data_IF_482028626640
#
_entry.id   IF_482028626640
#
_cell.length_a   1.000
_cell.length_b   1.000
_cell.length_c   1.000
_cell.angle_alpha   90.00
_cell.angle_beta   90.00
_cell.angle_gamma   90.00
#
_symmetry.space_group_name_H-M   'P 1'
#
loop_
_entity.id
_entity.type
_entity.pdbx_description
1 polymer ?
#
# COMPACT_ATOMS: atom_id res chain seq x y z
N UNK A 1 6.10 24.91 55.59
CA UNK A 1 5.29 24.72 54.52
C UNK A 1 4.75 23.60 54.65
N UNK A 2 3.25 23.32 55.12
CA UNK A 2 2.55 22.44 55.49
C UNK A 2 2.02 21.63 54.19
N UNK A 3 2.27 20.33 54.34
CA UNK A 3 1.81 19.20 53.86
C UNK A 3 0.82 19.02 53.97
N UNK A 4 -0.50 19.64 53.60
CA UNK A 4 -1.72 19.09 53.42
C UNK A 4 -1.85 18.24 52.13
N UNK A 5 -1.87 16.64 52.83
CA UNK A 5 -2.21 15.87 52.65
C UNK A 5 -3.69 15.55 51.90
N UNK A 6 -3.85 15.81 50.79
CA UNK A 6 -5.26 15.87 50.04
C UNK A 6 -5.66 14.09 50.13
N UNK A 7 -6.58 13.97 51.23
CA UNK A 7 -7.12 12.35 51.39
C UNK A 7 -8.02 12.34 50.04
N UNK A 8 -7.67 11.07 49.25
CA UNK A 8 -8.58 11.30 47.68
C UNK A 8 -10.25 10.94 48.91
N UNK A 9 -11.10 11.88 48.17
CA UNK A 9 -12.51 11.15 48.45
C UNK A 9 -12.61 9.41 48.31
N UNK A 10 -13.55 9.25 49.29
CA UNK A 10 -14.16 7.78 49.44
C UNK A 10 -14.10 7.18 48.47
N UNK A 11 -14.75 7.83 47.64
CA UNK A 11 -15.58 7.21 46.52
C UNK A 11 -15.07 8.21 45.13
N UNK A 12 -14.81 7.62 43.61
CA UNK A 12 -15.02 8.67 42.58
C UNK A 12 -15.85 9.64 42.62
N UNK A 13 -15.85 11.07 41.32
CA UNK A 13 -16.78 11.12 41.05
C UNK A 13 -18.03 10.91 40.24
N UNK A 14 -19.04 11.05 40.54
CA UNK A 14 -19.90 10.33 39.37
C UNK A 14 -19.89 10.29 38.12
N UNK A 15 -19.66 9.15 37.10
CA UNK A 15 -19.34 9.54 35.97
C UNK A 15 -20.43 9.92 35.11
N UNK A 16 -19.96 10.96 34.02
CA UNK A 16 -21.24 11.33 33.12
C UNK A 16 -21.97 10.11 32.25
N UNK A 17 -23.00 10.41 31.38
CA UNK A 17 -23.53 9.29 31.22
C UNK A 17 -22.78 8.85 29.71
N UNK A 18 -21.99 9.46 29.29
CA UNK A 18 -21.03 8.88 27.91
C UNK A 18 -20.08 8.34 28.33
N UNK A 19 -19.23 9.23 29.98
CA UNK A 19 -18.22 8.49 30.29
C UNK A 19 -18.61 6.81 30.98
N UNK A 20 -19.62 6.92 31.42
CA UNK A 20 -20.54 5.26 31.94
C UNK A 20 -20.22 4.46 30.75
N UNK A 21 -20.63 4.99 29.83
CA UNK A 21 -20.99 3.87 28.03
C UNK A 21 -19.25 3.31 28.21
N UNK A 22 -18.56 4.20 27.69
CA UNK A 22 -17.41 4.01 27.04
C UNK A 22 -16.50 3.01 28.45
N UNK A 23 -16.61 3.50 30.01
CA UNK A 23 -16.33 2.43 30.67
C UNK A 23 -16.90 1.17 30.89
N UNK A 24 -18.22 0.93 30.63
CA UNK A 24 -18.69 -0.34 30.24
C UNK A 24 -18.07 -1.18 29.13
N UNK A 25 -17.86 -0.69 27.82
CA UNK A 25 -17.26 -1.02 26.53
C UNK A 25 -16.06 -1.01 27.25
N UNK A 26 -14.75 -0.40 27.77
CA UNK A 26 -13.77 -0.76 28.02
C UNK A 26 -13.51 -1.72 28.90
N UNK A 27 -14.55 -2.21 29.52
CA UNK A 27 -14.54 -3.25 30.95
C UNK A 27 -14.67 -4.28 30.09
N UNK A 28 -14.92 -4.76 28.54
CA UNK A 28 -15.69 -5.81 28.05
C UNK A 28 -14.04 -5.83 27.00
N UNK A 29 -13.06 -5.23 27.16
CA UNK A 29 -11.75 -5.25 26.02
C UNK A 29 -10.89 -6.06 26.20
N UNK A 30 -10.18 -6.78 25.04
CA UNK A 30 -9.12 -7.95 25.28
C UNK A 30 -8.32 -7.13 25.70
N UNK A 31 -7.55 -5.83 26.45
CA UNK A 31 -6.81 -5.53 26.88
C UNK A 31 -7.15 -5.65 28.79
N UNK A 32 -6.32 -6.61 29.28
CA UNK A 32 -6.60 -6.84 31.15
C UNK A 32 -6.35 -5.83 31.64
N UNK A 33 -4.73 -4.86 31.33
CA UNK A 33 -4.65 -3.85 32.16
C UNK A 33 -5.95 -2.61 32.18
N UNK A 34 -6.17 -2.58 30.57
CA UNK A 34 -7.36 -1.42 30.90
C UNK A 34 -9.05 -1.78 31.30
N UNK A 35 -9.18 -2.74 30.90
CA UNK A 35 -10.84 -3.73 31.45
C UNK A 35 -10.46 -3.52 32.96
N UNK A 36 -9.41 -3.58 34.38
CA UNK A 36 -9.43 -3.60 35.08
C UNK A 36 -9.52 -2.56 35.90
N UNK A 37 -8.93 -1.34 35.04
CA UNK A 37 -8.97 -0.15 35.41
C UNK A 37 -10.56 1.24 35.15
N UNK A 38 -10.91 0.53 34.32
CA UNK A 38 -12.20 0.50 34.04
C UNK A 38 -13.29 -0.04 34.83
N UNK A 39 -12.95 -1.21 35.38
CA UNK A 39 -13.50 -2.06 36.35
C UNK A 39 -13.96 -0.88 37.91
N UNK A 40 -12.35 -0.83 38.39
CA UNK A 40 -12.30 -0.15 39.48
C UNK A 40 -13.03 1.50 39.20
N UNK A 41 -13.08 2.27 38.63
CA UNK A 41 -13.79 3.02 38.40
C UNK A 41 -15.36 3.33 38.52
N UNK A 42 -15.60 1.74 37.80
CA UNK A 42 -17.68 1.54 37.88
C UNK A 42 -17.89 1.41 39.35
N UNK A 43 -16.81 0.42 40.05
CA UNK A 43 -17.09 -0.34 41.62
C UNK A 43 -17.13 1.31 41.99
N UNK A 44 -16.02 2.18 42.05
CA UNK A 44 -16.18 3.24 42.62
C UNK A 44 -17.45 4.48 43.05
N UNK A 45 -18.00 3.96 41.83
CA UNK A 45 -18.66 4.95 41.08
C UNK A 45 -20.68 4.40 41.63
N UNK A 46 -20.18 2.55 41.84
CA UNK A 46 -21.37 2.31 42.80
C UNK A 46 -21.43 1.86 44.05
N UNK A 47 -20.60 3.28 44.50
CA UNK A 47 -20.13 3.00 46.18
C UNK A 47 -19.32 2.07 46.75
N UNK A 48 -18.73 0.75 46.13
CA UNK A 48 -18.48 -0.10 46.81
C UNK A 48 -17.21 0.57 47.54
N UNK A 49 -16.49 -0.16 48.67
CA UNK A 49 -15.71 0.32 49.50
C UNK A 49 -13.82 -0.08 48.98
N UNK A 50 -13.38 0.63 48.93
CA UNK A 50 -11.69 0.64 48.32
C UNK A 50 -11.24 -0.94 49.18
N UNK A 51 -11.67 -1.46 49.77
CA UNK A 51 -10.92 -2.46 50.40
C UNK A 51 -11.73 -3.57 49.36
N UNK A 52 -13.12 -3.73 49.31
CA UNK A 52 -13.94 -4.47 48.85
C UNK A 52 -13.20 -4.52 47.32
N UNK A 53 -13.22 -3.30 46.46
CA UNK A 53 -12.64 -3.42 45.16
C UNK A 53 -11.25 -3.66 44.98
N UNK A 54 -10.02 -4.10 46.06
CA UNK A 54 -9.18 -4.16 46.03
C UNK A 54 -8.85 -6.07 46.08
N UNK A 55 -10.06 -6.53 46.99
CA UNK A 55 -10.40 -7.88 47.09
C UNK A 55 -10.96 -8.54 46.10
N UNK A 56 -12.35 -7.79 44.79
CA UNK A 56 -12.42 -7.96 44.03
C UNK A 56 -11.81 -8.16 42.77
N UNK A 57 -10.78 -7.40 42.86
CA UNK A 57 -9.80 -6.76 41.71
C UNK A 57 -8.01 -7.83 41.74
N UNK A 58 -7.98 -7.72 42.94
CA UNK A 58 -6.69 -8.23 43.33
C UNK A 58 -5.57 -7.43 42.75
N UNK A 59 -6.09 -6.30 43.39
CA UNK A 59 -5.09 -4.80 43.35
C UNK A 59 -4.80 -4.09 44.90
N UNK A 60 -3.29 -3.75 44.65
CA UNK A 60 -2.99 -2.57 45.75
C UNK A 60 -4.08 -1.61 45.86
N UNK A 61 -4.16 -0.85 47.39
CA UNK A 61 -4.91 -0.05 47.81
C UNK A 61 -4.08 1.32 46.72
N UNK A 62 -2.81 1.32 47.05
CA UNK A 62 -2.35 2.53 46.08
C UNK A 62 -2.35 2.76 44.37
N UNK A 63 -3.04 1.68 43.82
CA UNK A 63 -3.30 1.01 41.83
C UNK A 63 -4.62 1.35 42.27
N UNK A 64 -5.71 1.13 43.46
CA UNK A 64 -7.17 1.81 43.05
C UNK A 64 -6.96 3.21 43.56
N UNK A 65 -6.55 3.73 44.14
CA UNK A 65 -6.14 5.03 44.45
C UNK A 65 -5.75 6.04 43.42
N UNK A 66 -4.74 5.26 43.02
CA UNK A 66 -3.91 6.06 41.64
C UNK A 66 -5.02 6.21 40.36
N UNK A 67 -5.65 5.35 40.13
CA UNK A 67 -6.54 5.24 38.93
C UNK A 67 -8.11 5.78 39.16
N UNK A 68 -8.35 5.95 40.57
CA UNK A 68 -9.40 6.72 40.86
C UNK A 68 -9.12 8.27 40.53
N UNK A 69 -7.87 8.77 41.14
CA UNK A 69 -7.02 10.10 41.17
C UNK A 69 -6.90 10.88 39.76
N UNK A 70 -6.94 9.92 38.61
CA UNK A 70 -6.70 9.66 37.42
C UNK A 70 -7.75 10.03 36.49
N UNK A 71 -8.54 9.12 36.86
CA UNK A 71 -10.41 9.34 36.11
C UNK A 71 -10.98 10.85 37.09
N UNK A 72 -10.71 10.99 37.93
CA UNK A 72 -10.94 12.46 38.60
C UNK A 72 -10.25 13.54 37.86
N UNK A 73 -9.29 13.40 37.50
CA UNK A 73 -8.27 14.49 36.93
C UNK A 73 -8.43 14.25 35.49
N UNK A 74 -8.82 13.66 34.54
CA UNK A 74 -8.45 13.12 33.08
C UNK A 74 -9.78 12.40 32.51
N UNK A 75 -10.77 12.10 33.17
CA UNK A 75 -11.67 11.17 32.74
C UNK A 75 -11.37 9.81 32.39
N UNK A 76 -12.04 9.61 31.50
CA UNK A 76 -11.74 8.09 31.02
C UNK A 76 -10.45 8.61 30.19
N UNK A 77 -9.97 9.24 29.11
CA UNK A 77 -8.51 9.10 28.57
C UNK A 77 -7.46 9.10 30.07
N UNK A 78 -7.36 9.45 30.96
CA UNK A 78 -6.85 8.96 32.19
C UNK A 78 -6.28 7.79 32.60
N UNK A 79 -7.47 6.89 31.89
CA UNK A 79 -6.95 5.37 32.13
C UNK A 79 -6.16 4.75 30.96
N UNK A 80 -5.92 5.48 30.36
CA UNK A 80 -5.32 4.93 29.08
C UNK A 80 -3.37 4.82 29.63
N UNK A 81 -3.12 4.03 29.12
CA UNK A 81 -1.73 3.92 29.14
C UNK A 81 -0.59 5.28 28.92
N UNK A 82 0.09 6.15 29.64
CA UNK A 82 0.92 7.04 28.79
C UNK A 82 2.49 6.21 28.76
N UNK A 83 2.73 6.62 27.30
CA UNK A 83 4.13 6.13 27.30
C UNK A 83 5.09 6.84 28.28
N UNK A 84 5.77 5.54 29.00
CA UNK A 84 6.80 5.76 30.27
C UNK A 84 7.87 6.55 29.21
N UNK A 85 9.18 7.49 29.72
CA UNK A 85 9.81 7.56 29.36
C UNK A 85 11.12 6.48 29.95
N UNK A 86 11.31 5.38 28.78
CA UNK A 86 12.36 4.99 29.60
C UNK A 86 13.46 5.90 29.40
N UNK A 87 14.67 4.50 29.61
CA UNK A 87 16.16 5.30 29.79
C UNK A 87 16.07 5.28 27.88
N UNK A 88 16.89 6.38 27.16
CA UNK A 88 16.77 6.69 25.34
C UNK A 88 17.29 5.10 25.17
N UNK A 89 16.68 4.52 24.33
CA UNK A 89 17.43 3.16 23.61
C UNK A 89 18.43 3.31 23.13
N UNK A 90 19.33 2.09 23.22
CA UNK A 90 20.74 2.59 22.25
C UNK A 90 20.95 2.14 21.03
N UNK A 91 19.12 1.17 20.44
CA UNK A 91 18.81 1.17 19.51
C UNK A 91 18.20 1.91 18.38
N UNK A 92 18.67 2.98 18.12
CA UNK A 92 18.59 4.76 17.11
C UNK A 92 18.44 3.91 15.99
N UNK A 93 17.77 4.22 14.98
CA UNK A 93 17.30 4.35 13.83
C UNK A 93 18.69 4.37 12.83
N UNK A 94 19.72 5.24 13.43
CA UNK A 94 21.03 5.15 12.89
C UNK A 94 21.92 4.13 12.67
N UNK A 95 21.65 3.60 13.96
CA UNK A 95 22.38 1.53 14.12
C UNK A 95 21.44 1.09 13.25
N UNK A 96 20.23 1.15 13.47
CA UNK A 96 19.84 -0.16 12.46
C UNK A 96 20.12 0.06 10.95
N UNK A 97 20.12 1.56 10.18
CA UNK A 97 20.35 1.54 9.41
C UNK A 97 22.06 0.90 8.65
N UNK A 98 22.96 1.49 9.54
CA UNK A 98 24.35 1.00 9.56
C UNK A 98 24.81 -0.60 9.94
N UNK A 99 23.76 -1.09 10.63
CA UNK A 99 23.25 -2.83 10.67
C UNK A 99 22.78 -3.45 9.62
N UNK A 100 21.92 -2.60 8.59
CA UNK A 100 21.48 -3.14 7.43
C UNK A 100 22.81 -2.93 6.35
N UNK A 101 23.51 -2.32 6.46
CA UNK A 101 24.30 -2.08 5.58
C UNK A 101 25.75 -2.82 5.68
N UNK A 102 26.10 -3.25 7.14
CA UNK A 102 27.31 -3.96 7.69
C UNK A 102 26.81 -5.55 7.63
N UNK A 103 25.95 -6.01 7.33
CA UNK A 103 25.31 -7.24 7.73
C UNK A 103 24.76 -8.07 6.20
N UNK A 104 24.81 -6.95 5.38
CA UNK A 104 24.62 -7.12 3.84
C UNK A 104 26.11 -7.38 3.10
N UNK A 105 27.30 -6.64 3.64
CA UNK A 105 28.54 -7.05 3.28
C UNK A 105 28.86 -8.27 3.91
N UNK A 106 29.88 -8.81 3.42
CA UNK A 106 30.76 -9.48 3.76
C UNK A 106 32.11 -9.29 4.46
N UNK A 107 31.99 -10.33 5.66
CA UNK A 107 33.13 -10.08 6.82
C UNK A 107 34.02 -9.10 6.02
N UNK A 108 34.76 -10.47 5.24
CA UNK A 108 36.20 -9.96 4.47
C UNK A 108 36.36 -8.89 3.90
N UNK A 109 35.21 -8.53 3.10
CA UNK A 109 34.68 -6.91 2.48
C UNK A 109 34.99 -5.82 3.23
N UNK A 110 34.99 -6.21 4.63
CA UNK A 110 34.59 -5.26 5.53
C UNK A 110 36.05 -5.10 6.60
N UNK A 111 37.14 -6.30 5.79
CA UNK A 111 38.36 -6.31 6.77
C UNK A 111 38.34 -7.27 7.73
N UNK A 112 37.12 -8.06 7.74
CA UNK A 112 37.05 -8.95 8.71
C UNK A 112 37.22 -10.73 8.24
N UNK A 113 38.39 -11.13 8.27
CA UNK A 113 38.88 -12.68 7.95
C UNK A 113 37.92 -13.70 8.29
N UNK A 114 36.46 -13.20 8.08
CA UNK A 114 36.07 -14.82 8.24
C UNK A 114 34.47 -14.90 7.30
N UNK A 115 34.17 -15.63 7.27
CA UNK A 115 33.16 -16.13 5.53
C UNK A 115 32.03 -15.24 5.66
N UNK A 116 31.43 -15.02 7.21
CA UNK A 116 29.88 -15.35 7.92
C UNK A 116 30.60 -13.97 9.49
N UNK A 117 29.38 -13.21 9.50
CA UNK A 117 29.28 -12.72 11.34
C UNK A 117 28.57 -13.77 11.56
N UNK A 118 29.16 -13.95 12.78
CA UNK A 118 28.72 -13.67 14.01
C UNK A 118 28.32 -12.47 15.08
N UNK A 119 27.50 -12.73 15.57
CA UNK A 119 26.51 -11.79 16.40
C UNK A 119 27.86 -11.12 17.86
N UNK A 120 28.99 -12.00 17.75
CA UNK A 120 30.10 -11.50 18.97
C UNK A 120 30.79 -10.83 17.66
N UNK A 121 31.49 -11.18 16.63
CA UNK A 121 32.19 -10.62 15.90
C UNK A 121 31.87 -8.79 15.09
N UNK A 122 30.18 -9.11 15.16
CA UNK A 122 29.51 -7.95 14.24
C UNK A 122 29.67 -7.27 15.20
N UNK A 123 29.23 -7.30 16.77
CA UNK A 123 29.64 -6.12 17.55
C UNK A 123 30.94 -5.85 17.95
N UNK A 124 31.62 -7.00 18.08
CA UNK A 124 33.49 -6.49 17.31
C UNK A 124 33.63 -4.84 16.98
N UNK A 125 33.28 -5.41 15.56
CA UNK A 125 33.50 -4.84 14.11
C UNK A 125 32.62 -3.61 14.41
N UNK A 126 31.49 -3.19 15.19
CA UNK A 126 30.98 -2.03 15.35
C UNK A 126 31.36 -1.25 16.63
N UNK A 127 32.26 -1.67 17.53
CA UNK A 127 32.82 -0.97 18.77
C UNK A 127 33.63 -0.75 18.03
N UNK A 128 34.88 -0.95 17.41
CA UNK A 128 36.01 -0.85 16.58
C UNK A 128 36.01 0.20 15.29
N UNK A 129 34.93 0.68 15.12
CA UNK A 129 34.44 1.24 13.79
C UNK A 129 34.30 3.01 14.76
N UNK A 130 33.59 2.68 15.95
CA UNK A 130 32.48 3.76 16.64
C UNK A 130 31.62 3.44 16.74
N UNK A 131 30.65 2.65 15.63
CA UNK A 131 29.35 2.72 15.15
C UNK A 131 28.58 2.52 16.22
N UNK A 132 28.55 1.81 17.23
CA UNK A 132 28.27 1.25 18.80
C UNK A 132 29.38 1.17 19.53
N UNK A 133 29.68 2.12 20.22
CA UNK A 133 30.80 2.01 20.94
C UNK A 133 30.71 1.43 22.47
N UNK A 134 29.23 0.96 22.99
CA UNK A 134 29.16 0.43 24.00
C UNK A 134 27.81 -0.48 24.13
N UNK A 135 27.36 -1.17 23.12
CA UNK A 135 26.73 -2.14 22.63
C UNK A 135 26.31 -3.55 23.05
N UNK A 136 25.59 -3.73 23.81
CA UNK A 136 25.58 -5.30 24.59
C UNK A 136 25.22 -6.37 23.52
N UNK A 137 25.73 -7.68 23.78
CA UNK A 137 25.11 -8.70 22.58
C UNK A 137 23.60 -8.91 22.93
N UNK A 138 23.00 -8.34 23.82
CA UNK A 138 21.42 -8.95 23.73
C UNK A 138 21.25 -7.63 23.46
N UNK A 139 21.51 -6.18 23.02
CA UNK A 139 21.32 -5.05 22.66
C UNK A 139 21.22 -5.08 20.81
N UNK A 140 22.18 -5.43 20.68
CA UNK A 140 22.39 -6.34 18.91
C UNK A 140 21.25 -7.07 18.65
N UNK A 141 21.16 -8.12 19.38
CA UNK A 141 20.27 -9.30 19.00
C UNK A 141 19.03 -8.44 18.85
N UNK A 142 18.40 -7.57 19.60
CA UNK A 142 17.00 -7.04 19.79
C UNK A 142 17.11 -6.02 18.27
N UNK A 143 18.38 -5.01 18.33
CA UNK A 143 18.25 -4.35 17.47
C UNK A 143 18.19 -4.93 15.70
N UNK A 144 19.39 -6.50 15.63
CA UNK A 144 19.04 -7.29 14.76
C UNK A 144 17.71 -7.92 13.96
N UNK A 145 16.91 -8.02 15.22
CA UNK A 145 15.67 -7.94 14.98
C UNK A 145 14.61 -7.51 15.24
N UNK A 146 15.02 -5.99 15.57
CA UNK A 146 13.96 -5.34 14.79
C UNK A 146 14.01 -4.62 13.64
N UNK A 147 14.99 -4.69 12.91
CA UNK A 147 15.84 -4.52 11.47
C UNK A 147 15.11 -5.65 10.44
N UNK A 148 14.68 -7.02 11.18
CA UNK A 148 14.23 -8.09 10.19
C UNK A 148 15.68 -8.69 9.76
N UNK A 149 16.70 -8.41 10.24
CA UNK A 149 18.37 -9.16 9.97
C UNK A 149 18.57 -10.13 10.69
N UNK A 150 19.22 -11.62 10.17
CA UNK A 150 19.57 -12.98 11.03
C UNK A 150 21.15 -12.73 10.51
N UNK A 151 21.83 -13.20 11.08
CA UNK A 151 23.37 -13.43 11.11
C UNK A 151 23.21 -15.15 10.94
N UNK A 152 22.19 -15.95 10.21
CA UNK A 152 22.46 -17.03 10.12
C UNK A 152 24.17 -17.51 9.29
N UNK A 153 25.15 -18.19 9.63
CA UNK A 153 26.22 -18.53 9.44
C UNK A 153 25.34 -19.88 8.25
N UNK A 154 25.70 -19.06 6.75
CA UNK A 154 26.10 -19.62 5.47
C UNK A 154 26.16 -21.06 5.80
N UNK A 155 25.65 -22.34 5.88
CA UNK A 155 25.75 -23.65 6.15
C UNK A 155 26.21 -24.13 4.83
N UNK A 156 27.65 -24.18 4.49
CA UNK A 156 28.06 -25.30 3.46
C UNK A 156 27.63 -26.52 3.51
N UNK A 157 26.44 -26.94 2.85
CA UNK A 157 26.26 -28.04 2.35
C UNK A 157 24.86 -28.07 2.26
N UNK A 158 24.93 -28.54 0.76
CA UNK A 158 23.49 -28.89 0.14
C UNK A 158 22.45 -30.31 0.85
N UNK A 159 21.53 -29.33 1.64
CA UNK A 159 20.41 -29.71 1.81
C UNK A 159 19.24 -28.65 1.30
N UNK A 160 17.83 -29.10 -0.03
CA UNK A 160 17.22 -28.01 -0.64
C UNK A 160 16.09 -28.36 1.02
N UNK A 161 16.20 -27.80 1.15
CA UNK A 161 14.41 -26.72 2.16
C UNK A 161 14.39 -26.12 2.85
N UNK A 162 14.19 -24.64 1.95
CA UNK A 162 13.81 -23.59 2.68
C UNK A 162 15.12 -22.57 2.85
N UNK A 163 16.00 -22.37 1.80
CA UNK A 163 16.76 -21.08 2.18
C UNK A 163 15.70 -20.31 0.26
N UNK A 164 15.27 -19.44 0.86
CA UNK A 164 14.62 -18.35 -0.28
C UNK A 164 16.06 -17.72 -0.70
N UNK A 165 16.83 -18.02 -1.80
CA UNK A 165 18.09 -17.85 -2.49
C UNK A 165 16.80 -16.49 -2.95
N UNK A 166 17.72 -15.26 -3.32
CA UNK A 166 17.18 -14.23 -3.90
C UNK A 166 17.78 -13.95 -4.95
N UNK A 167 18.38 -15.37 -5.75
CA UNK A 167 18.72 -14.87 -7.01
C UNK A 167 17.49 -15.84 -7.83
N UNK A 168 17.12 -16.01 -8.88
CA UNK A 168 15.89 -16.21 -10.06
C UNK A 168 16.69 -17.42 -10.27
N UNK A 169 15.91 -18.99 -10.89
CA UNK A 169 16.27 -19.93 -11.01
C UNK A 169 16.81 -19.81 -12.74
N UNK A 170 17.48 -21.16 -12.71
CA UNK A 170 18.12 -20.67 -14.20
C UNK A 170 17.01 -21.04 -15.31
N UNK A 171 16.83 -19.97 -16.31
CA UNK A 171 16.44 -19.71 -17.17
C UNK A 171 17.15 -19.75 -18.65
N UNK A 172 16.49 -19.87 -19.66
CA UNK A 172 17.10 -19.35 -21.37
C UNK A 172 16.61 -18.24 -21.68
N UNK A 173 17.22 -16.44 -21.76
CA UNK A 173 17.58 -15.98 -22.36
C UNK A 173 17.31 -15.67 -23.76
N UNK A 174 16.13 -14.71 -24.05
CA UNK A 174 15.88 -14.67 -25.54
C UNK A 174 15.74 -12.58 -25.29
N UNK A 175 16.14 -12.40 -26.61
CA UNK A 175 16.30 -10.50 -26.51
C UNK A 175 16.05 -10.19 -28.17
N UNK A 176 14.45 -10.60 -28.78
CA UNK A 176 14.63 -10.16 -30.07
C UNK A 176 14.66 -8.78 -30.06
N UNK A 177 14.66 -8.36 -31.24
CA UNK A 177 14.80 -6.95 -31.94
C UNK A 177 13.69 -6.17 -32.04
N UNK A 178 12.64 -7.43 -32.84
CA UNK A 178 11.09 -6.67 -33.37
C UNK A 178 10.22 -7.92 -32.33
N UNK A 179 9.20 -6.70 -32.42
CA UNK A 179 7.87 -7.15 -32.48
C UNK A 179 7.59 -8.73 -32.96
N UNK A 180 7.55 -8.66 -34.46
CA UNK A 180 7.52 -9.90 -35.02
C UNK A 180 8.65 -11.03 -34.57
N UNK A 181 9.63 -11.02 -33.95
CA UNK A 181 10.36 -11.96 -33.43
C UNK A 181 9.93 -12.33 -32.02
N UNK A 182 9.16 -11.16 -31.23
CA UNK A 182 9.36 -11.57 -30.41
C UNK A 182 7.68 -12.13 -30.11
N UNK A 183 6.78 -12.03 -30.86
CA UNK A 183 5.66 -12.70 -30.84
C UNK A 183 5.83 -14.28 -31.71
N UNK A 184 6.67 -14.26 -32.40
CA UNK A 184 6.97 -15.82 -32.79
C UNK A 184 7.81 -16.35 -31.73
N UNK A 185 8.57 -16.22 -30.79
CA UNK A 185 9.43 -16.44 -29.99
C UNK A 185 7.98 -16.96 -28.82
N UNK A 186 7.26 -15.94 -27.86
CA UNK A 186 6.07 -16.90 -27.68
C UNK A 186 5.31 -17.50 -27.85
N UNK A 187 4.77 -17.48 -29.53
CA UNK A 187 3.77 -18.78 -30.51
C UNK A 187 4.60 -19.95 -29.58
N UNK A 188 6.14 -20.10 -30.07
CA UNK A 188 6.96 -21.06 -30.03
C UNK A 188 6.69 -21.96 -28.15
N UNK A 189 7.13 -20.72 -27.63
CA UNK A 189 7.75 -21.42 -26.37
C UNK A 189 6.36 -21.71 -25.52
N UNK A 190 5.55 -20.91 -25.41
CA UNK A 190 3.99 -20.67 -25.09
C UNK A 190 4.02 -20.42 -23.44
N UNK A 191 3.48 -21.46 -22.74
CA UNK A 191 3.20 -20.92 -21.19
C UNK A 191 5.04 -20.69 -20.78
N UNK A 192 5.99 -21.85 -21.07
CA UNK A 192 6.88 -21.79 -20.42
C UNK A 192 7.27 -20.59 -20.06
N UNK A 193 7.65 -19.35 -21.36
CA UNK A 193 7.72 -18.13 -21.06
C UNK A 193 7.28 -17.03 -20.93
N UNK A 194 8.16 -16.20 -20.21
CA UNK A 194 7.64 -14.69 -20.01
C UNK A 194 8.06 -13.53 -20.40
N UNK A 195 7.23 -12.68 -20.58
CA UNK A 195 7.79 -11.39 -20.94
C UNK A 195 8.73 -10.49 -19.98
N UNK A 196 9.96 -10.40 -20.26
CA UNK A 196 10.49 -8.83 -19.13
C UNK A 196 10.51 -7.70 -20.48
N UNK A 197 9.25 -6.73 -19.69
CA UNK A 197 9.80 -5.42 -19.63
C UNK A 197 10.48 -4.77 -18.78
N UNK A 198 9.72 -3.57 -17.59
CA UNK A 198 10.89 -3.06 -16.58
C UNK A 198 11.04 -4.14 -15.55
N UNK A 199 10.58 -5.50 -15.54
CA UNK A 199 11.09 -6.37 -14.31
C UNK A 199 10.66 -6.16 -13.15
N UNK A 200 9.78 -5.27 -13.16
CA UNK A 200 9.79 -4.90 -11.59
C UNK A 200 9.00 -5.80 -10.74
N UNK A 201 8.21 -6.77 -11.38
CA UNK A 201 7.23 -7.95 -11.07
C UNK A 201 7.73 -9.21 -10.96
N UNK A 202 8.57 -9.24 -12.49
CA UNK A 202 8.87 -10.96 -12.98
C UNK A 202 10.04 -10.66 -12.00
N UNK A 203 11.06 -10.01 -11.86
CA UNK A 203 12.26 -10.08 -11.39
C UNK A 203 12.01 -10.56 -9.99
N UNK A 204 11.33 -10.08 -9.17
CA UNK A 204 10.89 -9.87 -7.32
C UNK A 204 10.33 -11.29 -7.59
N UNK A 205 9.60 -12.22 -8.67
CA UNK A 205 8.49 -13.18 -8.37
C UNK A 205 9.63 -14.55 -8.41
N UNK A 206 10.70 -14.31 -9.44
CA UNK A 206 11.55 -15.37 -9.93
C UNK A 206 12.42 -15.58 -8.77
N UNK A 207 13.41 -13.96 -8.20
CA UNK A 207 13.69 -14.38 -6.81
C UNK A 207 13.38 -14.90 -5.78
N UNK A 208 12.00 -14.67 -5.52
CA UNK A 208 10.82 -15.46 -4.55
C UNK A 208 10.27 -16.52 -5.20
N UNK A 209 11.18 -17.31 -5.91
CA UNK A 209 10.27 -18.69 -6.61
C UNK A 209 8.73 -18.77 -6.99
N UNK A 210 8.03 -17.77 -6.49
CA UNK A 210 6.84 -17.84 -7.39
C UNK A 210 6.22 -17.86 -8.59
N UNK A 211 7.42 -17.27 -9.11
CA UNK A 211 7.47 -17.69 -10.94
C UNK A 211 8.78 -18.26 -11.06
N UNK A 212 9.06 -19.23 -11.92
CA UNK A 212 10.14 -20.21 -12.46
C UNK A 212 9.77 -20.33 -14.42
N UNK A 213 9.94 -19.50 -14.72
CA UNK A 213 9.67 -19.72 -16.09
C UNK A 213 11.08 -20.39 -16.67
N UNK A 214 10.67 -20.99 -17.99
CA UNK A 214 12.26 -21.74 -18.27
C UNK A 214 12.67 -20.78 -19.63
N UNK A 215 11.59 -19.52 -19.80
CA UNK A 215 12.08 -19.28 -21.04
C UNK A 215 12.06 -17.38 -20.54
N UNK A 216 12.56 -16.42 -20.66
CA UNK A 216 12.40 -14.94 -20.27
C UNK A 216 12.76 -14.22 -21.94
N UNK A 217 12.10 -13.85 -22.12
CA UNK A 217 11.65 -13.16 -23.79
C UNK A 217 12.01 -11.63 -22.98
N UNK A 218 13.38 -10.83 -23.19
CA UNK A 218 13.51 -9.45 -22.98
C UNK A 218 13.30 -8.44 -23.98
N UNK A 219 11.91 -7.97 -24.08
CA UNK A 219 11.58 -6.88 -25.37
C UNK A 219 12.20 -5.57 -25.03
N UNK A 220 13.00 -5.40 -24.09
CA UNK A 220 13.63 -3.85 -23.72
C UNK A 220 14.22 -3.23 -24.93
N UNK A 221 14.62 -3.94 -25.80
CA UNK A 221 15.74 -4.01 -27.14
C UNK A 221 15.02 -3.45 -28.34
N UNK A 222 13.45 -4.00 -27.97
CA UNK A 222 12.97 -3.15 -29.47
C UNK A 222 12.23 -1.84 -29.14
N UNK A 223 12.55 -1.65 -30.33
CA UNK A 223 12.64 0.32 -30.92
C UNK A 223 10.66 0.50 -31.02
N UNK A 224 10.78 1.55 -30.64
CA UNK A 224 9.30 2.01 -31.34
C UNK A 224 8.61 1.89 -30.16
N UNK A 225 8.62 1.38 -28.95
CA UNK A 225 7.53 0.49 -27.74
C UNK A 225 7.57 1.84 -26.69
N UNK A 226 8.13 2.89 -26.93
CA UNK A 226 8.15 3.61 -26.03
C UNK A 226 7.75 5.14 -26.20
N UNK A 227 7.23 5.93 -26.29
CA UNK A 227 6.22 7.05 -27.00
C UNK A 227 5.26 7.73 -26.15
N UNK A 228 4.93 8.93 -25.83
CA UNK A 228 3.27 9.74 -24.82
C UNK A 228 3.56 10.57 -26.74
N UNK A 229 1.83 10.57 -27.09
CA UNK A 229 1.80 11.15 -27.98
C UNK A 229 0.24 11.61 -28.01
N UNK A 230 -0.78 12.60 -28.90
CA UNK A 230 -2.04 12.75 -29.12
C UNK A 230 -1.73 12.45 -30.65
N UNK A 231 -2.45 11.06 -30.66
CA UNK A 231 -3.11 11.00 -32.09
C UNK A 231 -4.18 10.41 -32.32
N UNK A 232 -4.93 10.61 -33.72
CA UNK A 232 -6.62 10.15 -34.00
C UNK A 232 -7.46 10.04 -32.81
N UNK A 233 -7.45 11.20 -31.92
CA UNK A 233 -8.37 11.33 -31.05
C UNK A 233 -7.81 10.48 -29.46
N UNK A 234 -7.05 9.67 -29.32
CA UNK A 234 -6.26 9.48 -28.44
C UNK A 234 -5.01 10.16 -28.12
N UNK A 235 -5.09 10.32 -26.55
CA UNK A 235 -3.45 9.77 -26.13
C UNK A 235 -2.99 8.38 -26.08
N UNK A 236 -1.94 8.26 -26.76
CA UNK A 236 -1.14 7.15 -27.39
C UNK A 236 0.35 6.63 -26.73
N UNK A 237 0.38 5.73 -25.66
CA UNK A 237 1.47 5.35 -24.90
C UNK A 237 2.07 4.24 -24.82
N UNK A 238 3.30 3.90 -25.71
CA UNK A 238 3.73 2.91 -26.15
C UNK A 238 3.93 1.91 -24.71
N UNK A 239 3.80 0.51 -25.34
CA UNK A 239 3.64 -0.51 -23.80
C UNK A 239 5.04 -0.06 -23.27
N UNK A 240 6.52 0.37 -23.72
CA UNK A 240 7.46 0.00 -23.05
C UNK A 240 7.70 1.25 -22.36
N UNK A 241 7.22 2.54 -22.56
CA UNK A 241 7.09 3.77 -21.56
C UNK A 241 7.02 3.57 -20.38
N UNK A 242 8.31 4.34 -19.48
CA UNK A 242 8.81 3.91 -18.32
C UNK A 242 7.79 4.77 -17.45
N UNK A 243 7.67 4.56 -16.31
CA UNK A 243 6.63 5.47 -15.36
C UNK A 243 7.51 6.84 -15.09
N UNK A 244 8.76 6.79 -15.19
CA UNK A 244 9.41 7.96 -15.09
C UNK A 244 9.33 8.92 -16.08
N UNK A 245 8.92 8.29 -17.10
CA UNK A 245 8.73 9.54 -18.64
C UNK A 245 7.09 10.05 -18.52
N UNK A 246 5.85 8.99 -17.67
CA UNK A 246 4.44 9.74 -17.66
C UNK A 246 4.56 10.26 -16.69
N UNK A 247 5.70 10.28 -15.58
CA UNK A 247 5.61 11.16 -14.34
C UNK A 247 6.05 13.21 -15.09
N UNK A 248 6.91 12.78 -15.79
CA UNK A 248 8.19 13.77 -16.04
C UNK A 248 7.66 14.30 -17.31
N UNK A 249 6.38 13.65 -17.97
CA UNK A 249 5.68 14.38 -19.05
C UNK A 249 5.04 15.91 -19.04
N UNK A 250 5.29 16.76 -19.52
CA UNK A 250 4.56 17.58 -19.82
C UNK A 250 3.29 17.91 -20.19
N UNK A 251 2.98 16.99 -21.15
CA UNK A 251 1.80 16.77 -21.70
C UNK A 251 0.86 15.80 -20.57
N UNK A 252 1.15 14.96 -19.83
CA UNK A 252 0.66 14.44 -18.84
C UNK A 252 0.08 15.22 -17.49
N UNK A 253 1.26 15.77 -17.44
CA UNK A 253 0.93 16.70 -16.03
C UNK A 253 0.53 17.93 -16.61
N UNK A 254 0.10 18.48 -17.63
CA UNK A 254 -1.08 19.31 -17.96
C UNK A 254 -2.51 18.90 -18.47
N UNK A 255 -2.07 18.06 -19.33
CA UNK A 255 -3.86 17.65 -20.21
C UNK A 255 -4.27 16.10 -19.04
N UNK A 256 -3.58 15.15 -18.41
CA UNK A 256 -3.86 14.10 -17.86
C UNK A 256 -3.90 14.34 -16.73
N UNK A 257 -4.16 15.27 -15.74
CA UNK A 257 -4.46 15.37 -14.02
C UNK A 257 -4.86 14.14 -13.43
N UNK A 258 -5.47 12.97 -14.04
CA UNK A 258 -5.49 11.54 -13.38
C UNK A 258 -4.71 10.72 -13.38
N UNK A 259 -4.15 10.45 -14.81
CA UNK A 259 -2.78 9.92 -14.85
C UNK A 259 -2.03 10.58 -14.08
N UNK A 260 -1.50 11.63 -14.29
CA UNK A 260 -0.33 12.27 -13.48
C UNK A 260 -0.68 12.06 -11.62
N UNK A 261 -1.62 11.76 -11.28
CA UNK A 261 -2.00 11.79 -9.89
C UNK A 261 -1.30 10.17 -9.41
N UNK A 262 -1.58 9.25 -10.57
CA UNK A 262 -1.36 7.57 -10.73
C UNK A 262 -0.41 7.56 -10.54
N UNK A 263 0.51 8.58 -11.27
CA UNK A 263 2.54 8.15 -12.05
C UNK A 263 2.92 7.91 -10.32
N UNK A 264 2.74 9.21 -9.90
CA UNK A 264 3.08 10.21 -8.63
C UNK A 264 3.32 9.30 -7.62
N UNK A 265 2.31 8.60 -7.37
CA UNK A 265 2.32 7.37 -6.24
C UNK A 265 2.56 5.84 -6.44
N UNK A 266 2.83 5.45 -7.45
CA UNK A 266 3.63 4.30 -7.55
C UNK A 266 4.83 3.92 -7.39
N UNK A 267 5.09 2.93 -6.58
CA UNK A 267 6.32 2.13 -5.94
C UNK A 267 7.14 3.90 -5.31
N UNK A 268 8.59 3.55 -6.16
CA UNK A 268 9.27 4.72 -5.69
C UNK A 268 10.30 5.00 -6.80
N UNK A 269 11.30 5.94 -7.20
CA UNK A 269 12.07 6.46 -7.92
C UNK A 269 12.68 5.41 -8.29
N UNK A 270 13.56 4.47 -8.24
CA UNK A 270 14.01 3.34 -8.51
C UNK A 270 13.54 2.57 -8.97
N UNK A 271 12.45 2.41 -8.84
CA UNK A 271 11.18 1.17 -9.31
C UNK A 271 10.69 1.74 -10.76
N UNK A 272 10.02 3.17 -10.60
CA UNK A 272 9.80 4.28 -12.08
C UNK A 272 10.72 3.80 -13.09
N UNK A 273 11.92 4.49 -12.38
CA UNK A 273 12.89 4.25 -13.59
C UNK A 273 12.89 3.02 -14.39
N UNK A 274 12.31 1.82 -14.00
CA UNK A 274 12.11 0.75 -15.28
C UNK A 274 11.70 0.10 -15.13
N UNK A 275 9.93 0.26 -14.39
CA UNK A 275 9.26 -0.22 -14.07
C UNK A 275 8.44 0.30 -16.30
N UNK A 276 7.68 -0.24 -16.60
CA UNK A 276 6.58 0.32 -17.20
C UNK A 276 5.21 0.10 -17.77
N UNK A 277 4.57 1.47 -18.43
CA UNK A 277 2.86 1.49 -17.96
C UNK A 277 2.21 -0.03 -18.88
N UNK A 278 3.02 -0.86 -19.72
CA UNK A 278 2.35 -2.24 -20.26
C UNK A 278 2.62 -3.39 -19.43
N UNK A 279 3.90 -3.25 -18.84
CA UNK A 279 4.20 -4.26 -18.15
C UNK A 279 3.15 -4.42 -16.34
N UNK A 280 3.05 -2.98 -15.59
CA UNK A 280 1.81 -2.83 -14.94
C UNK A 280 0.91 -3.54 -15.42
N UNK A 281 0.21 -3.09 -16.41
CA UNK A 281 -1.39 -3.32 -16.71
C UNK A 281 -0.97 -5.21 -17.38
N UNK A 282 -0.10 -5.74 -17.82
CA UNK A 282 0.16 -7.10 -18.50
C UNK A 282 0.05 -7.80 -16.79
N UNK A 283 0.73 -7.23 -16.39
CA UNK A 283 0.80 -8.00 -14.86
C UNK A 283 -0.76 -8.23 -14.28
N UNK A 284 -1.55 -7.65 -14.77
CA UNK A 284 -2.84 -7.69 -13.67
C UNK A 284 -3.01 -7.71 -12.64
N UNK A 285 -1.84 -7.38 -11.69
CA UNK A 285 -2.23 -7.43 -10.25
C UNK A 285 -3.27 -6.16 -9.84
N UNK A 286 -4.06 -6.91 -8.82
CA UNK A 286 -5.64 -6.26 -8.74
C UNK A 286 -5.05 -4.83 -7.84
N UNK A 287 -3.60 -4.66 -7.12
CA UNK A 287 -3.37 -3.96 -5.89
C UNK A 287 -2.48 -2.97 -7.13
N UNK A 288 -2.47 -2.81 -8.51
CA UNK A 288 -1.67 -1.98 -9.22
C UNK A 288 -2.22 -0.37 -9.33
N UNK A 289 -1.74 0.21 -9.64
CA UNK A 289 -2.48 1.72 -9.46
C UNK A 289 -2.99 2.18 -10.61
N UNK A 290 -2.49 1.42 -12.04
CA UNK A 290 -2.90 2.06 -13.16
C UNK A 290 -4.13 1.48 -13.91
N UNK A 291 -4.38 -0.02 -13.19
CA UNK A 291 -5.65 -0.75 -13.73
C UNK A 291 -7.25 0.38 -13.62
N UNK A 292 -6.97 0.83 -12.55
CA UNK A 292 -8.40 1.82 -11.64
C UNK A 292 -8.54 3.19 -12.86
N UNK A 293 -7.33 3.24 -13.12
CA UNK A 293 -6.86 4.29 -13.57
C UNK A 293 -7.46 4.54 -15.06
N UNK A 294 -6.92 3.54 -15.94
CA UNK A 294 -7.32 3.04 -17.06
C UNK A 294 -8.97 2.71 -17.02
N UNK A 295 -10.08 2.35 -16.51
CA UNK A 295 -10.97 1.94 -16.33
C UNK A 295 -11.42 3.47 -16.77
N UNK A 296 -11.28 4.20 -15.62
CA UNK A 296 -12.01 5.33 -15.32
C UNK A 296 -11.66 6.02 -16.59
N UNK A 297 -10.96 6.45 -17.15
CA UNK A 297 -10.62 6.78 -18.42
C UNK A 297 -10.94 6.35 -19.14
N UNK A 298 -11.90 5.07 -19.74
CA UNK A 298 -12.35 4.12 -20.71
C UNK A 298 -10.60 4.03 -21.51
N UNK A 299 -9.99 3.64 -20.88
CA UNK A 299 -8.86 3.00 -22.02
C UNK A 299 -9.34 1.97 -22.90
N UNK A 300 -8.54 1.76 -24.08
CA UNK A 300 -7.97 0.42 -24.57
C UNK A 300 -6.61 0.10 -24.44
N UNK A 301 -6.70 -1.53 -24.91
CA UNK A 301 -5.46 -2.14 -25.05
C UNK A 301 -5.08 -2.08 -26.59
N UNK A 302 -4.12 -2.04 -27.00
CA UNK A 302 -3.44 -2.37 -28.18
C UNK A 302 -2.64 -3.30 -28.07
N UNK A 303 -2.86 -5.14 -28.38
CA UNK A 303 -2.37 -6.46 -28.38
C UNK A 303 -1.85 -6.91 -29.80
N UNK A 304 -0.57 -6.99 -29.93
CA UNK A 304 -0.19 -7.75 -30.96
C UNK A 304 0.27 -9.17 -30.78
N UNK A 305 0.12 -9.83 -31.80
CA UNK A 305 0.13 -11.46 -31.83
C UNK A 305 0.98 -11.70 -33.05
N UNK A 306 1.17 -12.88 -33.04
CA UNK A 306 1.78 -13.05 -35.01
C UNK A 306 1.01 -13.09 -36.00
N UNK A 307 -0.11 -13.14 -35.91
CA UNK A 307 -0.83 -12.76 -36.71
C UNK A 307 -1.88 -11.85 -37.24
N UNK A 308 -2.22 -10.99 -36.13
CA UNK A 308 -3.15 -9.68 -35.80
C UNK A 308 -2.93 -8.99 -34.91
N UNK A 309 -3.24 -7.47 -34.66
CA UNK A 309 -3.40 -6.59 -34.06
C UNK A 309 -4.96 -6.69 -33.45
N UNK A 310 -5.15 -6.59 -32.10
CA UNK A 310 -6.47 -6.24 -31.90
C UNK A 310 -6.52 -5.04 -31.03
N UNK A 311 -7.63 -4.81 -30.61
CA UNK A 311 -8.09 -3.69 -29.21
C UNK A 311 -8.82 -4.26 -28.38
N UNK A 312 -8.67 -4.06 -27.29
CA UNK A 312 -9.11 -4.95 -26.05
C UNK A 312 -9.93 -3.51 -25.20
N UNK A 313 -10.86 -3.18 -25.03
CA UNK A 313 -11.47 -2.74 -23.87
C UNK A 313 -11.19 -2.66 -22.62
N UNK A 314 -10.71 -1.71 -21.76
CA UNK A 314 -10.09 -1.97 -20.64
C UNK A 314 -11.08 -3.08 -19.34
N UNK A 315 -12.43 -2.43 -19.89
CA UNK A 315 -13.55 -3.27 -19.03
C UNK A 315 -13.49 -4.58 -19.48
N UNK A 316 -12.94 -5.19 -19.97
CA UNK A 316 -12.66 -6.51 -20.13
C UNK A 316 -11.08 -7.18 -20.73
N UNK A 317 -10.86 -6.42 -20.24
CA UNK A 317 -9.14 -6.22 -20.50
C UNK A 317 -8.38 -7.66 -19.30
N UNK A 318 -8.61 -7.31 -17.79
CA UNK A 318 -8.64 -8.19 -16.33
C UNK A 318 -9.71 -8.98 -16.54
N UNK A 319 -9.47 -10.25 -16.83
CA UNK A 319 -10.36 -11.75 -16.38
C UNK A 319 -10.07 -12.09 -15.09
N UNK A 320 -9.22 -12.07 -14.30
CA UNK A 320 -9.00 -12.47 -12.94
C UNK A 320 -7.52 -11.63 -12.42
N UNK A 321 -7.44 -12.12 -10.79
CA UNK A 321 -6.04 -11.58 -10.11
C UNK A 321 -4.81 -12.27 -10.98
N UNK A 322 -4.20 -11.45 -11.19
CA UNK A 322 -2.62 -11.77 -12.20
C UNK A 322 -3.35 -12.22 -13.59
N UNK A 323 -4.21 -12.42 -13.98
CA UNK A 323 -4.76 -12.26 -15.44
C UNK A 323 -5.92 -11.62 -16.35
N UNK A 324 -5.26 -11.41 -17.33
CA UNK A 324 -5.48 -10.57 -18.32
C UNK A 324 -5.85 -11.03 -20.04
N UNK A 325 -6.58 -10.49 -20.65
CA UNK A 325 -7.36 -11.26 -22.28
C UNK A 325 -6.03 -11.37 -23.04
N UNK A 326 -4.73 -10.98 -22.56
CA UNK A 326 -3.88 -11.32 -23.73
C UNK A 326 -3.89 -12.98 -23.83
N UNK A 327 -3.05 -13.00 -24.76
CA UNK A 327 -2.49 -14.61 -25.53
C UNK A 327 -1.43 -15.00 -24.98
N UNK A 328 -1.26 -16.01 -24.98
CA UNK A 328 0.19 -16.02 -24.51
C UNK A 328 1.35 -15.93 -25.69
N UNK A 329 0.42 -15.44 -26.94
CA UNK A 329 1.06 -15.36 -28.02
C UNK A 329 1.60 -13.48 -28.65
N UNK A 330 0.72 -12.72 -27.83
CA UNK A 330 0.21 -11.52 -27.97
C UNK A 330 1.30 -10.86 -26.74
N UNK A 331 1.91 -9.53 -27.42
CA UNK A 331 2.21 -8.31 -26.91
C UNK A 331 1.21 -7.22 -26.18
N UNK A 332 1.40 -6.32 -25.15
CA UNK A 332 1.08 -5.16 -25.50
C UNK A 332 1.71 -3.73 -25.70
N UNK A 333 1.35 -3.72 -26.80
CA UNK A 333 2.17 -2.66 -27.44
C UNK A 333 1.99 -1.14 -27.86
N UNK A 334 0.53 -0.72 -27.15
CA UNK A 334 0.46 0.31 -26.69
C UNK A 334 -1.23 0.08 -26.00
N UNK A 335 -1.50 1.86 -25.31
CA UNK A 335 -2.41 1.95 -24.70
C UNK A 335 -2.88 2.97 -25.40
N UNK A 336 -4.41 2.98 -25.59
CA UNK A 336 -4.80 4.35 -26.14
C UNK A 336 -6.13 5.07 -25.09
N UNK A 337 -5.88 6.02 -24.33
CA UNK A 337 -6.76 6.73 -23.37
C UNK A 337 -7.33 7.93 -24.43
N UNK A 338 -8.84 7.95 -24.25
CA UNK A 338 -9.98 9.11 -25.33
C UNK A 338 -9.10 10.56 -24.80
N UNK A 339 -8.81 10.85 -25.82
CA UNK A 339 -8.62 12.52 -25.43
C UNK A 339 -9.77 13.42 -23.99
N UNK A 340 -9.20 14.31 -23.16
CA UNK A 340 -10.51 14.55 -22.26
C UNK A 340 -10.98 15.88 -23.22
N UNK A 341 -12.45 15.73 -22.98
CA UNK A 341 -13.15 16.99 -23.78
C UNK A 341 -13.15 18.16 -23.15
N UNK A 342 -13.64 19.44 -23.46
CA UNK A 342 -13.08 20.51 -22.41
C UNK A 342 -13.74 20.57 -20.93
N UNK A 343 -13.89 20.85 -19.90
CA UNK A 343 -14.46 20.56 -18.77
C UNK A 343 -14.68 19.39 -17.90
N UNK A 344 -13.41 19.00 -18.90
CA UNK A 344 -12.77 17.70 -17.75
C UNK A 344 -11.87 17.93 -16.61
N UNK A 345 -12.21 16.60 -15.55
CA UNK A 345 -11.66 17.24 -14.62
C UNK A 345 -10.96 15.51 -14.25
N UNK A 346 -9.71 15.25 -13.56
CA UNK A 346 -9.82 13.50 -12.94
C UNK A 346 -8.87 13.95 -11.54
N UNK A 347 -8.49 12.75 -10.69
CA UNK A 347 -8.11 12.62 -9.83
C UNK A 347 -8.11 11.11 -9.57
N UNK A 348 -6.60 10.98 -8.73
CA UNK A 348 -6.26 9.26 -8.18
C UNK A 348 -6.11 9.92 -6.42
N UNK A 349 -6.90 9.02 -5.84
CA UNK A 349 -6.05 9.39 -4.48
C UNK A 349 -5.79 7.97 -4.21
N UNK A 350 -4.85 7.59 -2.74
CA UNK A 350 -4.35 6.61 -2.53
C UNK A 350 -4.14 6.37 -1.15
N UNK A 351 -4.64 5.65 -0.22
CA UNK A 351 -4.15 5.28 0.58
C UNK A 351 -3.52 3.90 1.30
N UNK A 352 -2.14 3.69 1.45
CA UNK A 352 -1.08 3.29 1.69
C UNK A 352 -0.27 3.02 3.07
N UNK A 353 0.81 2.04 3.29
CA UNK A 353 1.03 2.15 4.68
C UNK A 353 2.18 3.35 4.88
N UNK A 354 2.90 3.10 3.71
CA UNK A 354 4.07 3.87 3.57
C UNK A 354 4.36 4.55 2.49
N UNK A 355 4.98 4.89 2.42
CA UNK A 355 5.14 5.72 0.70
C UNK A 355 5.66 4.89 -0.21
N UNK A 356 5.24 4.55 -1.57
CA UNK A 356 5.78 3.70 -2.53
C UNK A 356 5.25 2.37 -2.30
N UNK A 357 4.07 1.99 -0.82
CA UNK A 357 3.52 0.34 -0.66
C UNK A 357 2.62 0.70 -1.85
N UNK A 358 1.91 -0.65 -2.08
CA UNK A 358 0.84 -1.01 -2.82
C UNK A 358 -0.34 -0.42 -1.50
N UNK A 359 -1.60 -0.16 -2.25
CA UNK A 359 -2.76 0.67 -2.03
C UNK A 359 -3.69 -0.52 -1.03
N UNK A 360 -3.89 0.47 0.48
CA UNK A 360 -4.48 -0.41 1.04
C UNK A 360 -6.21 -0.50 0.43
N UNK A 361 -6.56 0.93 -0.21
CA UNK A 361 -7.21 0.91 -1.16
C UNK A 361 -6.99 2.46 -2.09
N UNK A 362 -7.59 2.68 -3.36
CA UNK A 362 -7.17 3.52 -4.15
C UNK A 362 -8.42 3.98 -5.04
N UNK A 363 -8.60 5.55 -5.41
CA UNK A 363 -9.91 5.60 -6.01
C UNK A 363 -9.38 6.26 -7.38
N UNK A 364 -9.51 6.24 -8.36
CA UNK A 364 -9.61 6.88 -9.77
C UNK A 364 -10.90 7.48 -10.29
N UNK A 365 -10.79 8.75 -10.47
CA UNK A 365 -12.44 9.34 -11.01
C UNK A 365 -11.69 10.43 -11.97
N UNK A 366 -12.79 9.97 -12.72
CA UNK A 366 -12.38 10.75 -14.12
C UNK A 366 -13.79 11.52 -14.54
N UNK A 367 -13.67 12.74 -15.10
CA UNK A 367 -15.32 12.86 -15.08
C UNK A 367 -15.03 14.47 -16.12
N UNK A 368 -16.42 14.90 -16.88
CA UNK A 368 -17.11 15.54 -18.13
C UNK A 368 -18.11 16.31 -17.47
N UNK A 369 -17.78 17.74 -17.31
CA UNK A 369 -19.53 18.79 -17.12
C UNK A 369 -19.97 19.10 -18.71
N UNK A 370 -21.04 19.49 -18.89
CA UNK A 370 -21.72 20.02 -19.84
C UNK A 370 -21.84 21.37 -19.44
N UNK A 371 -22.04 22.33 -20.30
CA UNK A 371 -22.22 23.39 -20.07
C UNK A 371 -23.12 24.30 -18.86
N UNK A 372 -24.01 23.14 -18.66
CA UNK A 372 -25.35 23.47 -17.43
C UNK A 372 -24.87 23.05 -16.34
N UNK A 373 -23.26 22.46 -16.20
CA UNK A 373 -23.17 22.08 -15.04
C UNK A 373 -23.20 20.60 -14.38
N UNK A 374 -24.07 20.19 -15.49
CA UNK A 374 -24.45 18.40 -15.05
C UNK A 374 -23.03 17.73 -15.24
N UNK A 375 -23.30 16.14 -14.74
CA UNK A 375 -22.08 15.31 -15.25
C UNK A 375 -22.42 14.64 -16.62
N UNK A 376 -21.73 14.94 -17.94
CA UNK A 376 -21.91 14.25 -19.11
C UNK A 376 -21.42 13.25 -19.16
N UNK A 377 -20.12 12.85 -18.34
CA UNK A 377 -19.47 11.32 -18.08
C UNK A 377 -18.57 11.37 -17.46
N UNK A 378 -18.38 10.22 -16.85
CA UNK A 378 -18.03 9.68 -15.40
C UNK A 378 -17.59 8.40 -15.31
N UNK A 379 -15.96 8.37 -14.92
CA UNK A 379 -15.48 6.94 -14.87
C UNK A 379 -14.65 6.68 -13.23
N UNK A 380 -15.08 5.90 -13.08
CA UNK A 380 -14.62 5.34 -11.60
C UNK A 380 -13.89 4.03 -11.44
N UNK A 381 -12.51 3.96 -11.30
CA UNK A 381 -11.97 3.10 -11.08
C UNK A 381 -11.55 2.44 -9.32
N UNK A 382 -11.44 1.32 -8.86
CA UNK A 382 -11.04 1.28 -7.90
C UNK A 382 -10.25 0.13 -7.57
N UNK A 383 -9.21 0.58 -6.71
CA UNK A 383 -7.85 -0.38 -6.75
C UNK A 383 -8.00 -1.51 -5.31
N UNK A 384 -7.32 -2.42 -5.44
CA UNK A 384 -7.06 -3.54 -4.27
C UNK A 384 -8.56 -3.77 -3.49
N UNK A 385 -9.73 -3.72 -3.93
CA UNK A 385 -10.80 -3.90 -3.21
C UNK A 385 -11.57 -4.78 -4.29
N UNK A 386 -11.24 -5.67 -5.13
CA UNK A 386 -11.78 -6.82 -5.62
C UNK A 386 -10.69 -7.71 -5.74
N UNK A 387 -11.27 -8.85 -6.61
CA UNK A 387 -10.28 -9.48 -7.43
C UNK A 387 -9.43 -9.12 -9.10
N UNK A 388 -9.98 -8.35 -8.80
CA UNK A 388 -9.70 -7.30 -10.38
C UNK A 388 -9.97 -5.91 -10.18
N UNK A 389 -9.34 -4.86 -10.52
CA UNK A 389 -9.60 -3.59 -10.48
C UNK A 389 -10.87 -3.67 -11.08
N UNK A 390 -11.82 -3.08 -10.07
CA UNK A 390 -13.59 -2.54 -10.64
C UNK A 390 -13.85 -1.22 -10.77
N UNK A 391 -15.01 -1.30 -12.22
CA UNK A 391 -15.25 -0.17 -12.35
C UNK A 391 -16.57 -0.07 -11.56
N UNK A 392 -16.97 1.26 -11.12
CA UNK A 392 -18.03 0.99 -9.76
C UNK A 392 -19.30 2.22 -10.73
N UNK A 393 -19.91 1.39 -11.89
CA UNK A 393 -20.64 1.85 -13.07
C UNK A 393 -21.74 2.26 -12.00
N UNK A 394 -22.39 1.65 -10.88
CA UNK A 394 -23.69 2.22 -10.16
C UNK A 394 -23.71 3.81 -10.05
N UNK A 395 -22.01 3.66 -9.13
CA UNK A 395 -21.67 5.34 -9.03
C UNK A 395 -21.59 6.25 -10.01
N UNK A 396 -20.91 5.70 -11.23
CA UNK A 396 -20.96 6.19 -12.34
C UNK A 396 -22.50 6.76 -12.60
N UNK A 397 -23.47 5.79 -13.04
CA UNK A 397 -24.77 6.02 -13.32
C UNK A 397 -25.40 6.70 -12.06
N UNK A 398 -24.97 6.95 -10.97
CA UNK A 398 -25.84 8.13 -10.23
C UNK A 398 -25.24 9.62 -10.12
N UNK A 399 -24.80 9.93 -10.53
CA UNK A 399 -24.05 10.82 -10.99
C UNK A 399 -24.47 11.24 -12.73
N UNK A 400 -24.10 10.64 -13.42
CA UNK A 400 -24.41 10.92 -15.18
C UNK A 400 -25.87 11.68 -15.18
N UNK A 401 -25.74 12.64 -16.05
CA UNK A 401 -26.97 13.34 -16.26
C UNK A 401 -27.39 15.00 -15.19
N UNK A 402 -26.89 14.58 -13.69
CA UNK A 402 -27.15 15.20 -12.93
C UNK A 402 -25.82 16.30 -11.88
N UNK A 403 -26.28 17.12 -11.67
CA UNK A 403 -25.14 18.18 -10.98
C UNK A 403 -24.56 17.34 -10.10
N UNK A 404 -23.34 17.40 -9.82
CA UNK A 404 -22.77 16.25 -8.61
C UNK A 404 -22.53 17.46 -7.42
N UNK A 405 -23.89 17.63 -6.92
CA UNK A 405 -23.61 18.38 -5.43
C UNK A 405 -23.42 17.36 -4.31
N UNK A 406 -23.49 17.64 -2.90
CA UNK A 406 -23.22 17.02 -1.52
C UNK A 406 -22.97 15.73 -1.74
N UNK A 407 -25.11 15.95 -2.01
CA UNK A 407 -26.11 15.04 -1.53
C UNK A 407 -25.62 13.77 -3.03
N UNK A 408 -25.36 14.20 -3.90
CA UNK A 408 -24.84 12.79 -5.34
C UNK A 408 -23.52 12.50 -4.87
N UNK A 409 -22.59 13.33 -5.12
CA UNK A 409 -21.14 12.71 -4.20
C UNK A 409 -21.50 11.74 -3.19
N UNK A 410 -21.88 11.76 -2.17
CA UNK A 410 -22.61 11.00 -1.17
C UNK A 410 -23.00 9.71 -1.64
N UNK A 411 -23.90 9.94 -2.36
CA UNK A 411 -24.69 8.87 -2.98
C UNK A 411 -23.76 7.75 -3.66
N UNK A 412 -22.91 8.38 -4.72
CA UNK A 412 -21.96 7.61 -5.35
C UNK A 412 -21.15 7.34 -4.68
N UNK A 413 -20.53 7.71 -4.07
CA UNK A 413 -19.26 7.54 -2.77
C UNK A 413 -20.03 5.99 -2.24
N UNK A 414 -20.87 6.16 -1.62
CA UNK A 414 -21.66 4.72 -0.94
C UNK A 414 -21.85 3.65 -2.30
N UNK A 415 -22.38 3.81 -3.58
CA UNK A 415 -22.27 3.02 -4.17
C UNK A 415 -21.08 2.40 -4.75
N UNK A 416 -19.86 3.07 -4.70
CA UNK A 416 -18.97 2.59 -4.44
C UNK A 416 -18.58 1.72 -3.89
N UNK A 417 -18.66 2.06 -2.50
CA UNK A 417 -18.12 1.62 -1.51
C UNK A 417 -18.87 0.03 -1.76
N UNK A 418 -20.37 -0.09 -1.72
CA UNK A 418 -20.98 -1.27 -1.72
C UNK A 418 -20.71 -2.02 -3.24
N UNK A 419 -19.97 -1.70 -4.13
CA UNK A 419 -19.35 -2.40 -5.24
C UNK A 419 -18.06 -3.22 -5.24
N UNK A 420 -17.56 -2.62 -3.99
CA UNK A 420 -16.36 -3.18 -3.98
C UNK A 420 -16.24 -4.24 -3.05
N UNK A 421 -15.43 -4.97 -3.13
CA UNK A 421 -15.44 -6.72 -2.33
C UNK A 421 -14.02 -7.28 -1.78
N UNK A 422 -13.25 -6.39 -1.20
CA UNK A 422 -12.07 -6.50 -0.20
C UNK A 422 -12.13 -7.46 0.56
N UNK A 423 -10.86 -8.13 0.62
CA UNK A 423 -10.38 -9.41 1.88
C UNK A 423 -9.34 -8.52 2.62
N UNK A 424 -10.20 -9.33 3.97
CA UNK A 424 -9.77 -8.61 5.20
C UNK A 424 -7.97 -9.30 4.50
N UNK A 425 -7.06 -8.37 5.02
CA UNK A 425 -5.14 -8.71 5.35
C UNK A 425 -4.91 -7.64 6.29
N UNK A 426 -3.35 -7.76 6.71
CA UNK A 426 -2.50 -7.22 7.03
C UNK A 426 -2.68 -5.49 6.63
N UNK A 427 -3.28 -5.21 6.05
CA UNK A 427 -3.55 -3.40 5.82
C UNK A 427 -5.29 -3.16 6.50
N UNK A 428 -5.93 -4.17 6.68
CA UNK A 428 -6.98 -3.87 7.14
C UNK A 428 -8.61 -4.47 7.17
N UNK A 429 -9.51 -4.81 7.85
CA UNK A 429 -10.49 -5.74 7.75
C UNK A 429 -11.50 -5.16 6.97
N UNK A 430 -12.33 -5.63 6.42
CA UNK A 430 -12.96 -5.22 4.90
C UNK A 430 -14.55 -4.16 5.03
N UNK A 431 -14.44 -4.15 6.27
CA UNK A 431 -15.20 -2.67 6.58
C UNK A 431 -14.58 -1.64 6.54
N UNK A 432 -13.25 -1.63 7.18
CA UNK A 432 -12.48 -0.17 6.81
C UNK A 432 -11.67 -0.28 5.06
N UNK A 433 -11.64 -1.13 4.37
CA UNK A 433 -11.30 -1.10 3.34
C UNK A 433 -12.72 -0.38 2.31
N UNK A 434 -13.65 -0.92 2.95
CA UNK A 434 -14.95 -0.13 1.87
C UNK A 434 -15.89 1.22 2.54
N UNK A 435 -15.29 1.43 4.36
CA UNK A 435 -15.33 3.15 4.68
C UNK A 435 -14.28 3.54 3.99
N UNK A 436 -12.79 3.19 3.54
CA UNK A 436 -11.94 4.08 2.43
C UNK A 436 -12.26 4.37 1.31
N UNK A 437 -12.52 3.71 0.59
CA UNK A 437 -13.36 3.88 -0.53
C UNK A 437 -14.31 4.84 -0.96
N UNK A 438 -15.31 4.64 0.43
CA UNK A 438 -16.70 5.54 0.56
C UNK A 438 -15.98 6.80 0.24
N UNK A 439 -15.04 7.08 1.79
CA UNK A 439 -14.48 8.44 1.82
C UNK A 439 -13.77 9.11 0.57
N UNK A 440 -12.65 8.05 0.38
CA UNK A 440 -11.67 8.67 -0.91
C UNK A 440 -12.48 8.62 -2.01
N UNK A 441 -13.57 8.14 -2.75
CA UNK A 441 -14.78 8.55 -3.75
C UNK A 441 -15.54 10.01 -3.60
N UNK A 442 -15.60 10.15 -2.58
CA UNK A 442 -16.19 11.34 -2.55
C UNK A 442 -14.72 12.47 -2.16
N UNK A 443 -13.89 12.52 -2.22
CA UNK A 443 -12.97 13.10 -1.83
C UNK A 443 -12.32 13.76 -3.26
N UNK A 444 -12.17 12.42 -4.01
CA UNK A 444 -11.65 12.37 -5.62
C UNK A 444 -12.76 12.70 -6.43
N UNK A 445 -13.75 13.12 -6.08
CA UNK A 445 -15.12 13.51 -6.95
C UNK A 445 -14.50 14.66 -6.99
N UNK A 446 -14.96 15.34 -5.52
CA UNK A 446 -14.76 16.78 -5.20
C UNK A 446 -13.26 17.45 -6.23
N UNK A 447 -12.00 16.75 -6.16
CA UNK A 447 -10.74 17.49 -6.50
C UNK A 447 -11.23 17.10 -7.97
N UNK A 448 -12.09 16.38 -8.86
CA UNK A 448 -12.00 15.90 -9.88
C UNK A 448 -13.23 17.24 -10.31
N UNK A 449 -14.28 17.64 -9.94
CA UNK A 449 -15.06 18.62 -9.89
C UNK A 449 -14.67 20.18 -10.09
N UNK A 450 -13.47 20.19 -8.89
CA UNK A 450 -12.59 21.58 -8.42
C UNK A 450 -12.28 21.64 -10.10
N UNK A 451 -10.91 20.42 -10.27
CA UNK A 451 -10.32 21.02 -11.67
C UNK A 451 -10.97 20.69 -12.94
N UNK A 452 -12.68 20.30 -13.14
CA UNK A 452 -12.85 20.48 -14.43
C UNK A 452 -13.46 22.42 -14.12
N UNK A 453 -13.29 22.85 -13.39
CA UNK A 453 -13.91 24.13 -13.13
C UNK A 453 -15.53 24.56 -12.54
N UNK A 454 -15.81 23.07 -12.02
CA UNK A 454 -17.01 22.90 -11.34
C UNK A 454 -17.39 24.00 -9.72
N UNK A 455 -16.02 24.16 -9.47
CA UNK A 455 -15.63 24.96 -8.26
C UNK A 455 -15.85 26.43 -7.62
N UNK A 456 -17.38 26.33 -8.19
CA UNK A 456 -17.62 28.42 -7.88
C UNK A 456 -19.32 28.42 -7.28
#
# INVERSE_FOLDING_TARGET
MTWVADIPRRFVREPTAAEYRELRRLRGTQLPGLAVRARIVLLSAERVPIPEIMRRRRVSRPTVVGWLRRFEQSGVPGLLTRARSGRPSRVTPDLLRHLAIVTSARPRDLGVPRPAWSLAQLREYLVKTGAAPAISLESLRVALRRAGLSLKPARTGLTQKGATTMIPGAFEYHAPTSIGEATKLLATLGEDAKVLSGGQSLIPLMKLRLASPRHVVDINGIGGLAYIREADGFLRIGGLTREVDLEESELIRTRYPLLFDTCRVIADPLVRNLATIGGNLAHGDPANDHPATMLALGAEIVAKGVKAERRIPIGSFFTGPFETALKPDELLVEIRVPLPAARSGGAYLKLERKVGDFATAAVAVQLTLGANGTCEQVGIGLTNVGLTPIKASRAEAALKGKRPDEATIKQAAQLAADASQPSADLRGPVEYKKDLIRVLTARALRKALERAGGGR
#
